data_IF_287680235755
#
_entry.id   IF_287680235755
#
_cell.length_a   1.000
_cell.length_b   1.000
_cell.length_c   1.000
_cell.angle_alpha   90.00
_cell.angle_beta   90.00
_cell.angle_gamma   90.00
#
_symmetry.space_group_name_H-M   'P 1'
#
loop_
_entity.id
_entity.type
_entity.pdbx_description
1 polymer ?
#
# COMPACT_ATOMS: atom_id res chain seq x y z
N UNK A 1 48.19 -25.66 -39.03
CA UNK A 1 48.59 -24.05 -38.76
C UNK A 1 47.58 -23.22 -38.65
N UNK A 2 46.94 -23.45 -37.23
CA UNK A 2 45.48 -22.18 -36.80
C UNK A 2 46.31 -20.53 -36.10
N UNK A 3 46.22 -19.96 -36.68
CA UNK A 3 46.48 -18.19 -36.44
C UNK A 3 45.65 -18.10 -35.11
N UNK A 4 45.31 -17.96 -33.68
CA UNK A 4 44.11 -17.14 -32.78
C UNK A 4 45.31 -15.60 -32.87
N UNK A 5 43.59 -15.08 -33.62
CA UNK A 5 43.78 -13.54 -32.98
C UNK A 5 42.70 -13.33 -31.97
N UNK A 6 44.03 -12.57 -31.12
CA UNK A 6 42.91 -12.20 -29.63
C UNK A 6 42.98 -10.60 -29.92
N UNK A 7 41.54 -10.46 -30.40
CA UNK A 7 41.08 -9.10 -30.09
C UNK A 7 41.34 -8.47 -28.40
N UNK A 8 41.89 -7.53 -27.82
CA UNK A 8 41.74 -7.39 -26.44
C UNK A 8 41.05 -5.38 -26.61
N UNK A 9 39.86 -5.63 -26.45
CA UNK A 9 39.39 -3.92 -26.30
C UNK A 9 40.11 -3.33 -25.30
N UNK A 10 40.84 -2.07 -25.77
CA UNK A 10 41.05 -1.29 -24.28
C UNK A 10 40.14 -0.71 -23.92
N UNK A 11 39.40 -0.81 -22.45
CA UNK A 11 38.49 0.25 -22.08
C UNK A 11 39.71 1.85 -22.07
N UNK A 12 38.96 2.71 -22.93
CA UNK A 12 39.20 4.01 -22.03
C UNK A 12 38.79 4.72 -20.96
N UNK A 13 39.61 4.71 -19.88
CA UNK A 13 38.93 5.58 -19.25
C UNK A 13 39.30 6.84 -19.40
N UNK A 14 37.91 7.86 -19.21
CA UNK A 14 37.92 8.94 -19.40
C UNK A 14 38.49 9.63 -17.81
N UNK A 15 39.04 10.49 -17.66
CA UNK A 15 39.60 10.82 -16.84
C UNK A 15 38.36 11.97 -16.14
N UNK A 16 37.69 12.08 -15.07
CA UNK A 16 36.40 12.45 -14.28
C UNK A 16 37.66 14.07 -13.73
N UNK A 17 37.56 15.06 -14.27
CA UNK A 17 38.03 16.50 -13.71
C UNK A 17 37.96 16.64 -12.51
N UNK A 18 39.13 17.05 -11.56
CA UNK A 18 38.36 17.41 -10.26
C UNK A 18 37.32 18.71 -9.76
N UNK A 19 36.14 18.34 -9.07
CA UNK A 19 35.48 19.31 -8.87
C UNK A 19 35.86 19.79 -7.98
N UNK A 20 36.42 21.54 -8.11
CA UNK A 20 36.70 22.32 -6.73
C UNK A 20 35.37 22.27 -6.04
N UNK A 21 36.15 22.04 -4.71
CA UNK A 21 35.25 22.24 -3.94
C UNK A 21 34.63 23.74 -3.37
N UNK A 22 33.25 23.79 -3.25
CA UNK A 22 32.57 25.27 -3.01
C UNK A 22 32.11 25.09 -1.73
N UNK A 23 33.17 25.67 -1.04
CA UNK A 23 33.73 25.96 -0.04
C UNK A 23 32.04 27.03 0.58
N UNK A 24 30.76 26.07 0.91
CA UNK A 24 29.93 26.81 1.50
C UNK A 24 29.99 27.12 2.56
N UNK A 25 29.41 28.48 3.27
CA UNK A 25 30.22 29.05 4.64
C UNK A 25 29.36 28.23 5.71
N UNK A 26 29.71 27.90 7.08
CA UNK A 26 29.13 26.98 8.01
C UNK A 26 28.13 27.77 8.74
N UNK A 27 26.73 27.28 7.99
CA UNK A 27 25.62 27.38 8.55
C UNK A 27 25.16 26.27 8.22
N UNK A 28 25.87 25.09 8.99
CA UNK A 28 25.47 23.40 8.97
C UNK A 28 23.99 23.40 9.62
N UNK A 29 22.91 23.71 9.49
CA UNK A 29 22.07 23.44 10.12
C UNK A 29 22.23 21.63 10.26
N UNK A 30 22.11 21.14 11.03
CA UNK A 30 22.50 19.21 11.26
C UNK A 30 21.38 19.02 10.24
N UNK A 31 22.18 17.85 9.31
CA UNK A 31 21.75 17.43 8.16
C UNK A 31 21.08 15.83 9.00
N UNK A 32 19.47 16.49 8.95
CA UNK A 32 19.00 15.51 9.40
C UNK A 32 18.87 14.26 9.03
N UNK A 33 18.87 12.76 9.57
CA UNK A 33 19.28 11.72 9.62
C UNK A 33 18.22 11.59 8.27
N UNK A 34 18.65 10.61 7.12
CA UNK A 34 17.36 10.16 5.95
C UNK A 34 17.33 8.74 6.42
N UNK A 35 15.92 9.03 7.04
CA UNK A 35 15.51 7.38 7.12
C UNK A 35 14.79 6.85 5.52
N UNK A 36 15.20 5.69 5.17
CA UNK A 36 14.62 4.79 4.30
C UNK A 36 13.05 4.13 4.44
N UNK A 37 12.43 4.35 4.22
CA UNK A 37 10.91 4.02 4.94
C UNK A 37 10.61 2.72 3.99
N UNK A 38 10.67 3.18 2.58
CA UNK A 38 10.17 1.72 2.01
C UNK A 38 11.34 2.02 0.71
N UNK A 39 11.89 0.88 0.01
CA UNK A 39 12.91 0.91 -1.02
C UNK A 39 12.43 -0.53 -1.95
N UNK A 40 11.97 -0.39 -3.11
CA UNK A 40 12.36 -1.10 -4.42
C UNK A 40 12.40 -0.80 -5.96
N UNK A 41 12.69 -1.36 -6.85
CA UNK A 41 13.07 -1.22 -7.74
C UNK A 41 12.30 -0.05 -8.49
N UNK A 42 11.12 0.06 -8.29
CA UNK A 42 10.08 1.02 -8.88
C UNK A 42 9.87 2.55 -8.01
N UNK A 43 10.08 2.40 -7.07
CA UNK A 43 9.60 2.90 -5.89
C UNK A 43 11.07 3.08 -4.82
N UNK A 44 10.76 4.03 -4.05
CA UNK A 44 11.71 4.73 -3.11
C UNK A 44 10.43 5.56 -2.06
N UNK A 45 10.45 5.52 -0.83
CA UNK A 45 9.91 6.63 -0.04
C UNK A 45 10.86 6.90 1.23
N UNK A 46 11.64 8.16 1.21
CA UNK A 46 12.66 8.61 2.31
C UNK A 46 11.70 9.42 2.98
N UNK A 47 12.18 9.43 4.56
CA UNK A 47 12.19 10.64 5.89
C UNK A 47 13.30 11.82 5.80
N UNK A 48 12.90 12.55 5.92
CA UNK A 48 13.82 13.78 6.26
C UNK A 48 13.48 14.60 7.32
N UNK A 49 13.32 14.59 8.56
CA UNK A 49 12.59 15.23 9.66
C UNK A 49 11.28 14.81 9.78
N UNK A 50 10.31 16.16 8.89
CA UNK A 50 9.04 16.24 9.08
C UNK A 50 8.84 16.21 7.46
N UNK A 51 9.43 15.86 6.56
CA UNK A 51 9.37 15.78 5.13
C UNK A 51 9.64 14.08 4.99
N UNK A 52 8.46 13.34 4.15
CA UNK A 52 8.33 12.40 3.60
C UNK A 52 8.43 12.78 1.97
N UNK A 53 9.36 11.91 1.33
CA UNK A 53 9.75 12.29 -0.69
C UNK A 53 9.21 10.97 -1.02
N UNK A 54 8.78 10.95 -1.91
CA UNK A 54 8.45 9.69 -2.29
C UNK A 54 8.60 9.92 -4.01
N UNK A 55 9.45 8.96 -4.57
CA UNK A 55 10.05 8.85 -6.01
C UNK A 55 9.42 8.05 -6.60
N UNK A 56 8.66 7.67 -7.23
CA UNK A 56 8.41 6.89 -8.34
C UNK A 56 8.81 6.89 -9.33
N UNK A 57 9.10 5.69 -10.02
CA UNK A 57 9.05 5.76 -11.75
C UNK A 57 7.55 6.01 -12.71
N UNK A 58 6.45 5.36 -12.12
CA UNK A 58 5.47 5.68 -12.58
C UNK A 58 4.67 6.91 -12.31
N UNK A 59 4.86 7.91 -12.94
CA UNK A 59 4.29 9.28 -12.77
C UNK A 59 2.70 9.35 -12.60
N UNK A 60 2.18 8.75 -13.78
CA UNK A 60 0.62 8.12 -13.28
C UNK A 60 0.00 7.94 -11.82
N UNK A 61 0.76 7.14 -11.56
CA UNK A 61 0.13 6.66 -10.22
C UNK A 61 0.47 7.84 -9.18
N UNK A 62 1.57 8.75 -9.33
CA UNK A 62 1.79 9.84 -8.71
C UNK A 62 0.31 10.96 -9.06
N UNK A 63 0.21 11.20 -10.28
CA UNK A 63 -0.81 12.08 -10.36
C UNK A 63 -2.73 11.55 -9.77
N UNK A 64 -2.52 10.34 -9.81
CA UNK A 64 -3.73 9.68 -9.13
C UNK A 64 -3.75 10.31 -7.40
N UNK A 65 -2.37 9.66 -6.78
CA UNK A 65 -2.21 10.36 -5.67
C UNK A 65 -2.43 11.36 -5.37
N UNK A 66 -1.38 12.60 -5.91
CA UNK A 66 -1.94 14.04 -5.62
C UNK A 66 -3.62 14.41 -5.89
N UNK A 67 -3.90 13.98 -6.95
CA UNK A 67 -5.72 14.17 -7.86
C UNK A 67 -6.51 13.83 -6.18
N UNK A 68 -6.36 12.23 -5.60
CA UNK A 68 -7.42 11.48 -5.02
C UNK A 68 -7.29 12.20 -3.46
N UNK A 69 -6.01 12.93 -2.84
CA UNK A 69 -5.45 13.86 -2.04
C UNK A 69 -6.37 15.54 -2.14
N UNK A 70 -6.54 15.53 -3.43
CA UNK A 70 -7.06 16.91 -3.37
C UNK A 70 -8.70 17.06 -3.47
N UNK A 71 -9.45 15.31 -4.04
CA UNK A 71 -10.70 15.22 -3.69
C UNK A 71 -11.05 14.63 -2.27
N UNK A 72 -10.18 13.79 -1.29
CA UNK A 72 -10.55 13.35 -0.39
C UNK A 72 -11.28 14.50 0.73
N UNK A 73 -12.41 13.82 1.16
CA UNK A 73 -12.87 14.55 2.40
C UNK A 73 -12.29 14.37 3.73
N UNK A 74 -11.11 13.44 3.73
CA UNK A 74 -10.95 13.39 4.97
C UNK A 74 -9.29 13.59 4.91
N UNK A 75 -9.17 13.97 6.00
CA UNK A 75 -7.43 14.39 6.13
C UNK A 75 -6.77 13.89 5.43
N UNK A 76 -5.64 14.38 4.77
CA UNK A 76 -4.49 14.18 4.19
C UNK A 76 -2.87 14.91 4.11
N UNK A 77 -1.73 14.26 3.62
CA UNK A 77 -0.55 14.96 3.90
C UNK A 77 -0.25 16.32 3.06
N UNK A 78 -0.20 17.89 3.71
CA UNK A 78 -0.01 18.37 2.72
C UNK A 78 0.90 18.31 2.00
N UNK A 79 0.99 18.79 0.33
CA UNK A 79 1.75 18.22 -0.58
C UNK A 79 2.46 19.79 -0.68
N UNK A 80 4.09 19.71 0.11
CA UNK A 80 5.00 20.75 -0.35
C UNK A 80 5.61 21.15 -1.67
N UNK A 81 5.69 20.19 -2.36
CA UNK A 81 6.36 20.61 -3.64
C UNK A 81 6.23 19.13 -4.00
N UNK A 82 6.22 19.78 -5.56
CA UNK A 82 5.81 18.14 -6.60
C UNK A 82 7.29 18.22 -7.76
N UNK A 83 8.05 18.20 -7.94
CA UNK A 83 8.89 18.12 -9.00
C UNK A 83 8.97 16.30 -9.45
N UNK A 84 8.87 16.05 -10.48
CA UNK A 84 8.96 14.54 -11.13
C UNK A 84 10.05 14.47 -11.23
N UNK A 85 10.59 13.30 -10.77
CA UNK A 85 9.56 11.43 -10.38
C UNK A 85 9.69 12.03 -8.76
N UNK A 86 9.80 13.53 -7.74
CA UNK A 86 10.02 13.22 -6.49
C UNK A 86 8.30 13.93 -6.65
N UNK A 87 7.73 13.60 -5.08
CA UNK A 87 6.64 14.16 -4.54
C UNK A 87 7.00 14.49 -2.81
N UNK A 88 7.13 15.60 -2.57
CA UNK A 88 7.13 15.79 -1.43
C UNK A 88 5.99 16.08 -0.23
N UNK A 89 5.57 15.57 0.72
CA UNK A 89 4.63 15.57 1.99
C UNK A 89 4.95 15.83 2.89
N UNK A 90 4.39 16.59 4.03
CA UNK A 90 4.40 16.94 5.18
C UNK A 90 4.04 15.54 5.95
N UNK A 91 4.78 15.01 7.14
CA UNK A 91 4.42 14.34 8.15
C UNK A 91 3.24 14.60 8.35
N UNK A 92 2.27 13.64 9.13
CA UNK A 92 1.29 13.44 9.90
C UNK A 92 1.14 13.76 11.09
N UNK A 93 0.54 14.15 11.90
CA UNK A 93 0.63 14.34 13.64
C UNK A 93 -0.03 13.06 13.87
N UNK A 94 0.30 12.66 14.92
CA UNK A 94 -0.05 11.03 15.66
C UNK A 94 0.97 9.94 15.29
N UNK A 95 0.02 8.86 15.48
CA UNK A 95 1.36 7.70 14.70
C UNK A 95 -0.38 6.94 13.98
N UNK A 96 0.39 5.29 13.11
CA UNK A 96 -0.46 4.97 12.90
C UNK A 96 -1.09 4.26 13.34
N UNK A 97 -2.27 3.79 13.33
CA UNK A 97 -3.64 3.11 13.85
C UNK A 97 -3.35 1.80 13.89
N UNK A 98 -2.01 1.03 13.25
CA UNK A 98 -1.52 -0.12 13.75
C UNK A 98 -0.28 -0.28 12.48
N UNK A 99 0.01 -1.93 12.78
CA UNK A 99 0.91 -2.76 11.74
C UNK A 99 0.38 -4.01 11.90
N UNK A 100 0.21 -4.28 9.87
CA UNK A 100 0.11 -5.34 9.84
C UNK A 100 0.82 -6.46 10.41
N UNK A 101 0.53 -7.38 10.79
CA UNK A 101 1.35 -8.75 12.03
C UNK A 101 1.42 -8.16 13.02
N UNK A 102 0.96 -7.30 13.81
CA UNK A 102 1.02 -6.72 15.29
C UNK A 102 0.14 -6.80 15.87
N UNK A 103 -0.22 -6.96 17.11
CA UNK A 103 -1.30 -6.04 17.68
C UNK A 103 -1.15 -4.27 17.69
N UNK A 104 -2.60 -3.93 17.29
CA UNK A 104 -2.45 -2.80 17.57
C UNK A 104 -2.76 -2.15 18.79
N UNK A 105 -2.32 -1.04 19.25
CA UNK A 105 -2.81 -0.68 20.64
C UNK A 105 -3.36 0.87 20.70
N UNK A 106 -3.86 1.35 19.48
CA UNK A 106 -5.15 2.27 19.68
C UNK A 106 -6.39 1.57 20.05
N UNK A 107 -6.70 2.44 20.65
CA UNK A 107 -8.65 2.34 21.54
C UNK A 107 -9.20 1.87 20.20
N UNK A 108 -10.70 1.23 20.88
CA UNK A 108 -11.58 1.12 19.87
C UNK A 108 -12.31 2.16 19.35
N UNK A 109 -12.35 2.95 20.56
CA UNK A 109 -12.86 4.51 19.79
C UNK A 109 -12.04 4.88 18.97
N UNK A 110 -10.77 5.03 18.50
CA UNK A 110 -9.76 5.49 16.92
C UNK A 110 -9.77 4.31 16.25
N UNK A 111 -10.42 2.85 16.23
CA UNK A 111 -10.93 1.85 15.06
C UNK A 111 -12.15 2.52 14.85
N UNK A 112 -13.10 3.15 15.49
CA UNK A 112 -14.46 3.35 15.67
C UNK A 112 -14.17 5.12 14.37
N UNK A 113 -13.32 5.85 14.77
CA UNK A 113 -13.06 7.14 14.00
C UNK A 113 -12.45 6.85 12.94
N UNK A 114 -11.74 5.48 12.61
CA UNK A 114 -11.53 5.02 11.10
C UNK A 114 -12.31 4.74 10.32
N UNK A 115 -13.18 4.11 11.15
CA UNK A 115 -14.47 3.62 9.96
C UNK A 115 -15.12 5.05 9.89
N UNK A 116 -15.38 5.94 10.44
CA UNK A 116 -16.46 6.72 10.20
C UNK A 116 -15.75 7.53 8.70
N UNK A 117 -14.29 7.79 9.25
CA UNK A 117 -13.33 8.44 8.22
C UNK A 117 -13.51 7.48 6.90
N UNK A 118 -13.74 6.21 6.74
CA UNK A 118 -13.90 5.13 5.58
C UNK A 118 -15.11 5.84 5.02
N UNK A 119 -16.44 5.85 5.87
CA UNK A 119 -17.51 6.18 5.27
C UNK A 119 -17.74 7.56 4.70
N UNK A 120 -17.08 8.62 5.66
CA UNK A 120 -16.78 9.91 5.01
C UNK A 120 -16.02 10.15 3.55
N UNK A 121 -15.18 9.34 3.35
CA UNK A 121 -14.41 8.69 1.76
C UNK A 121 -16.09 8.40 0.74
N UNK A 122 -16.25 7.03 1.19
CA UNK A 122 -17.10 6.41 0.40
C UNK A 122 -18.81 7.44 -0.06
N UNK A 123 -18.88 8.33 0.93
CA UNK A 123 -19.79 9.13 0.16
C UNK A 123 -19.63 10.29 -0.35
N UNK A 124 -18.67 10.79 -0.38
CA UNK A 124 -17.72 11.81 -1.49
C UNK A 124 -17.97 11.29 -2.68
N UNK A 125 -17.87 12.28 -3.80
CA UNK A 125 -18.48 12.00 -5.09
C UNK A 125 -17.22 11.51 -6.08
N UNK A 126 -17.14 10.28 -6.74
CA UNK A 126 -16.51 9.28 -7.52
C UNK A 126 -15.56 9.99 -8.02
N UNK A 127 -14.07 9.59 -8.11
CA UNK A 127 -13.11 10.09 -8.59
C UNK A 127 -13.23 9.70 -10.38
N UNK A 128 -12.84 10.72 -11.09
CA UNK A 128 -12.75 10.40 -12.39
C UNK A 128 -12.48 9.52 -13.07
N UNK A 129 -11.27 8.75 -12.41
CA UNK A 129 -10.95 7.50 -13.04
C UNK A 129 -11.44 6.11 -12.57
N UNK A 130 -11.83 4.99 -13.52
CA UNK A 130 -12.17 3.52 -12.81
C UNK A 130 -11.07 3.20 -11.90
N UNK A 131 -11.70 2.10 -11.18
CA UNK A 131 -11.37 0.94 -10.64
C UNK A 131 -11.28 0.14 -11.52
N UNK A 132 -10.39 -1.49 -11.17
CA UNK A 132 -10.46 -2.73 -11.31
C UNK A 132 -11.72 -3.06 -12.15
N UNK A 133 -11.80 -3.43 -12.68
CA UNK A 133 -13.30 -4.46 -13.25
C UNK A 133 -12.95 -5.79 -12.75
N UNK A 134 -14.59 -6.50 -12.76
CA UNK A 134 -14.62 -7.66 -12.06
C UNK A 134 -13.43 -8.57 -12.86
N UNK A 135 -13.73 -8.58 -14.12
CA UNK A 135 -13.06 -9.18 -15.29
C UNK A 135 -10.98 -9.15 -14.83
N UNK A 136 -11.12 -7.84 -14.37
CA UNK A 136 -9.24 -8.40 -13.81
C UNK A 136 -9.25 -8.52 -12.91
N UNK A 137 -10.32 -8.56 -11.85
CA UNK A 137 -9.83 -8.99 -10.38
C UNK A 137 -9.75 -10.09 -10.41
N UNK A 138 -10.83 -11.16 -11.54
CA UNK A 138 -10.97 -12.80 -10.91
C UNK A 138 -9.67 -13.23 -11.94
N UNK A 139 -8.88 -12.68 -13.29
CA UNK A 139 -8.08 -12.99 -13.89
C UNK A 139 -7.06 -12.66 -13.16
N UNK A 140 -6.76 -11.50 -12.91
CA UNK A 140 -5.63 -11.60 -11.67
C UNK A 140 -5.58 -12.95 -10.26
N UNK A 141 -6.83 -12.72 -9.49
CA UNK A 141 -6.93 -14.23 -8.65
C UNK A 141 -6.54 -15.29 -9.20
N UNK A 142 -7.08 -15.62 -10.45
CA UNK A 142 -6.86 -16.72 -11.42
C UNK A 142 -4.92 -16.78 -11.59
N UNK A 143 -4.50 -15.74 -11.92
CA UNK A 143 -3.17 -15.90 -12.49
C UNK A 143 -1.91 -15.90 -11.13
N UNK A 144 -2.35 -15.40 -10.05
CA UNK A 144 -1.60 -15.38 -8.77
C UNK A 144 -2.03 -16.93 -7.84
N UNK A 145 -3.17 -17.22 -8.00
CA UNK A 145 -3.84 -18.88 -7.30
C UNK A 145 -2.51 -19.44 -8.26
N UNK A 146 -2.76 -19.62 -9.61
CA UNK A 146 -1.75 -20.57 -10.60
C UNK A 146 -0.65 -20.47 -10.14
N UNK A 147 -0.09 -19.32 -9.98
CA UNK A 147 1.31 -18.83 -9.62
C UNK A 147 1.90 -19.31 -8.40
N UNK A 148 1.26 -19.07 -7.22
CA UNK A 148 1.41 -19.76 -5.56
C UNK A 148 1.67 -21.32 -5.91
N UNK A 149 0.75 -22.05 -6.65
CA UNK A 149 1.04 -23.29 -6.31
C UNK A 149 1.99 -24.41 -7.31
N UNK A 150 2.26 -23.61 -8.22
CA UNK A 150 3.21 -23.79 -9.34
C UNK A 150 4.56 -23.86 -8.96
N UNK A 151 4.90 -22.42 -8.16
CA UNK A 151 6.15 -22.12 -7.53
C UNK A 151 6.41 -22.61 -5.94
N UNK A 152 5.44 -23.67 -5.72
CA UNK A 152 5.51 -24.50 -4.15
C UNK A 152 5.39 -22.48 -3.22
N UNK A 153 5.01 -22.06 -3.37
CA UNK A 153 4.67 -20.91 -1.94
C UNK A 153 4.04 -21.14 -1.09
N UNK A 154 2.49 -21.13 -1.44
CA UNK A 154 1.25 -22.13 -0.65
C UNK A 154 1.16 -23.40 -1.03
N UNK A 155 0.77 -24.01 -0.09
CA UNK A 155 0.35 -25.38 -0.46
C UNK A 155 -1.56 -25.45 -1.22
N UNK A 156 -1.66 -26.75 -2.05
CA UNK A 156 -2.79 -26.21 -3.30
C UNK A 156 -4.36 -25.95 -2.34
N UNK A 157 -4.51 -26.90 -1.48
CA UNK A 157 -5.55 -27.14 -0.65
C UNK A 157 -5.62 -25.69 -0.22
N UNK A 158 -4.89 -25.00 0.69
CA UNK A 158 -5.14 -23.73 1.39
C UNK A 158 -5.49 -22.55 -0.08
N UNK A 159 -4.53 -22.81 -1.32
CA UNK A 159 -4.77 -21.95 -1.99
C UNK A 159 -6.32 -22.02 -2.48
N UNK A 160 -6.40 -22.89 -2.69
CA UNK A 160 -8.17 -23.81 -3.11
C UNK A 160 -9.68 -23.23 -2.53
N UNK A 161 -8.81 -23.41 -0.84
CA UNK A 161 -9.90 -23.10 -0.15
C UNK A 161 -10.05 -21.53 0.06
N UNK A 162 -9.02 -20.54 -0.03
CA UNK A 162 -9.29 -19.06 -0.03
C UNK A 162 -9.69 -18.78 -1.56
N UNK A 163 -9.38 -18.88 -2.49
CA UNK A 163 -9.97 -19.18 -3.65
C UNK A 163 -11.08 -19.07 -3.71
N UNK A 164 -11.93 -20.27 -3.38
CA UNK A 164 -13.12 -20.70 -3.43
C UNK A 164 -13.74 -19.53 -2.31
N UNK A 165 -13.77 -18.71 -1.26
CA UNK A 165 -13.93 -17.71 -0.58
C UNK A 165 -13.77 -16.48 -1.30
N UNK A 166 -12.52 -16.00 -2.15
CA UNK A 166 -12.28 -14.82 -2.70
C UNK A 166 -13.24 -14.69 -3.86
N UNK A 167 -13.26 -15.83 -4.63
CA UNK A 167 -14.54 -15.98 -5.73
C UNK A 167 -16.29 -15.02 -5.12
N UNK A 168 -16.08 -15.33 -4.32
CA UNK A 168 -17.53 -14.52 -3.39
C UNK A 168 -17.56 -12.89 -3.22
N UNK A 169 -16.18 -12.19 -3.03
CA UNK A 169 -16.29 -10.90 -3.48
C UNK A 169 -16.25 -11.09 -4.67
N UNK A 170 -16.03 -11.14 -5.74
CA UNK A 170 -16.63 -11.00 -7.49
C UNK A 170 -18.13 -11.31 -7.74
N UNK A 171 -18.68 -10.06 -7.54
CA UNK A 171 -19.89 -9.67 -7.61
C UNK A 171 -20.08 -8.25 -7.89
N UNK A 172 -21.26 -7.65 -8.57
CA UNK A 172 -21.34 -6.53 -8.91
C UNK A 172 -21.85 -5.80 -7.37
N UNK A 173 -21.47 -4.60 -7.17
CA UNK A 173 -21.71 -3.60 -6.46
C UNK A 173 -21.35 -2.17 -6.99
N UNK A 174 -22.13 -1.25 -5.98
CA UNK A 174 -22.35 0.04 -6.56
C UNK A 174 -20.93 0.92 -6.34
N UNK A 175 -20.13 1.29 -7.16
CA UNK A 175 -18.91 1.72 -7.29
C UNK A 175 -19.06 2.88 -5.96
N UNK A 176 -18.46 3.25 -5.05
CA UNK A 176 -17.82 4.34 -4.13
C UNK A 176 -16.27 4.78 -4.56
N UNK A 177 -15.75 5.92 -3.95
CA UNK A 177 -14.33 6.50 -3.92
C UNK A 177 -13.55 5.63 -2.93
N UNK A 178 -12.85 5.38 -3.06
CA UNK A 178 -11.80 3.71 -2.34
C UNK A 178 -10.98 4.64 -2.16
N UNK A 179 -9.96 4.28 -1.60
CA UNK A 179 -8.58 4.33 -1.39
C UNK A 179 -7.90 3.15 -1.76
N UNK A 180 -8.49 2.21 -2.01
CA UNK A 180 -8.16 1.08 -2.73
C UNK A 180 -6.42 0.22 -2.16
N UNK A 181 -5.74 0.73 -1.03
CA UNK A 181 -4.94 0.16 -0.40
C UNK A 181 -4.80 0.84 1.13
N UNK A 182 -5.99 0.68 1.69
CA UNK A 182 -6.43 1.58 2.74
C UNK A 182 -5.76 0.28 4.20
N UNK A 183 -4.77 0.42 4.24
CA UNK A 183 -3.72 -0.27 5.22
C UNK A 183 -3.94 0.32 6.78
N UNK A 184 -3.82 -0.53 7.69
CA UNK A 184 -3.81 -0.15 8.67
C UNK A 184 -2.98 0.83 9.29
N UNK A 185 -1.85 0.59 8.75
CA UNK A 185 -0.30 1.76 8.83
C UNK A 185 -0.85 3.05 7.89
N UNK A 186 -1.74 3.15 6.94
CA UNK A 186 -2.07 3.96 6.06
C UNK A 186 -2.97 5.34 7.17
N UNK A 187 -3.23 4.70 8.10
CA UNK A 187 -4.52 5.61 8.69
C UNK A 187 -3.42 6.05 9.88
N UNK A 188 -3.83 7.59 10.56
CA UNK A 188 -2.99 8.26 11.20
C UNK A 188 -4.03 8.75 12.41
N UNK A 189 -3.34 8.66 13.66
CA UNK A 189 -4.56 8.35 14.61
C UNK A 189 -3.64 10.01 15.92
N UNK A 190 -4.17 10.74 16.62
CA UNK A 190 -3.84 11.06 17.79
C UNK A 190 -5.00 10.76 19.00
N UNK A 191 -4.97 10.02 19.81
CA UNK A 191 -6.05 9.53 20.56
C UNK A 191 -6.64 8.93 19.94
N UNK A 192 -8.27 9.25 19.74
CA UNK A 192 -9.06 8.68 19.68
C UNK A 192 -9.31 9.51 17.63
N UNK A 193 -9.01 10.31 17.20
CA UNK A 193 -8.94 11.04 15.99
C UNK A 193 -8.23 10.92 15.25
N UNK A 194 -9.00 10.93 14.06
CA UNK A 194 -7.88 10.43 12.51
C UNK A 194 -7.55 11.79 12.36
N UNK A 195 -5.97 11.40 12.24
CA UNK A 195 -5.23 13.11 11.95
C UNK A 195 -5.19 12.88 10.42
N UNK A 196 -4.94 12.09 9.47
CA UNK A 196 -4.84 11.96 8.31
C UNK A 196 -4.78 9.75 7.71
N UNK A 197 -4.63 10.51 6.26
CA UNK A 197 -4.64 8.65 5.35
C UNK A 197 -3.35 9.67 4.30
N UNK A 198 -2.52 8.41 4.30
CA UNK A 198 -1.66 8.42 3.30
C UNK A 198 -1.78 7.26 2.30
N UNK A 199 -0.68 7.47 1.42
CA UNK A 199 -0.40 6.46 -0.02
C UNK A 199 -2.24 6.16 -0.82
N UNK A 200 -2.34 7.59 -1.56
CA UNK A 200 -3.59 7.22 -2.08
C UNK A 200 -3.84 6.82 -3.60
N UNK A 201 -1.92 6.38 -4.19
CA UNK A 201 -1.88 6.06 -5.33
C UNK A 201 -2.50 4.63 -5.84
N UNK A 202 -3.04 4.05 -5.04
CA UNK A 202 -4.11 3.25 -5.74
C UNK A 202 -5.97 3.68 -5.23
N UNK A 203 -6.31 4.85 -4.99
CA UNK A 203 -7.39 5.32 -5.09
C UNK A 203 -8.04 5.24 -6.22
N UNK A 204 -9.63 4.73 -6.07
CA UNK A 204 -10.33 4.52 -7.43
C UNK A 204 -11.55 4.29 -7.30
N UNK A 205 -12.43 4.17 -8.23
CA UNK A 205 -14.09 3.42 -8.15
C UNK A 205 -14.09 2.40 -7.13
N UNK A 206 -14.37 1.88 -6.38
CA UNK A 206 -14.60 0.35 -6.08
C UNK A 206 -15.57 -0.39 -5.31
N UNK A 207 -15.49 -1.28 -4.44
CA UNK A 207 -16.32 -1.80 -3.54
C UNK A 207 -15.89 -1.19 -2.25
N UNK A 208 -16.86 -0.80 -1.76
CA UNK A 208 -16.95 -0.30 -0.34
C UNK A 208 -16.20 -1.00 0.66
N UNK A 209 -16.56 -2.67 0.30
CA UNK A 209 -16.53 -3.48 1.55
C UNK A 209 -14.92 -3.70 1.28
N UNK A 210 -14.38 -3.04 0.08
CA UNK A 210 -12.47 -3.85 -0.02
C UNK A 210 -11.77 -2.64 0.88
N UNK A 211 -11.90 -1.51 1.09
CA UNK A 211 -11.45 -0.76 2.13
C UNK A 211 -11.91 -1.12 4.22
N UNK A 212 -12.65 -1.45 3.84
CA UNK A 212 -13.19 -2.16 5.19
C UNK A 212 -12.22 -3.20 5.70
N UNK A 213 -12.32 -4.42 4.50
CA UNK A 213 -11.46 -5.36 4.30
C UNK A 213 -9.84 -5.04 4.78
N UNK A 214 -9.25 -4.16 3.71
CA UNK A 214 -8.10 -4.00 3.99
C UNK A 214 -7.72 -3.32 5.06
N UNK A 215 -8.53 -2.34 5.99
CA UNK A 215 -8.18 -1.57 7.21
C UNK A 215 -8.23 -2.23 8.00
N UNK A 216 -9.07 -3.80 8.43
CA UNK A 216 -8.96 -4.31 8.92
C UNK A 216 -8.66 -5.81 8.68
N UNK A 217 -7.56 -5.59 7.96
CA UNK A 217 -6.91 -6.89 7.64
C UNK A 217 -5.84 -7.16 8.96
N UNK A 218 -5.72 -8.60 9.32
CA UNK A 218 -5.02 -9.04 10.19
C UNK A 218 -5.56 -8.60 11.77
N UNK A 219 -6.34 -7.77 11.67
CA UNK A 219 -7.20 -7.18 12.99
C UNK A 219 -8.50 -7.40 12.92
N UNK A 220 -9.00 -8.69 12.75
CA UNK A 220 -10.25 -9.22 12.82
C UNK A 220 -10.99 -8.70 14.29
N UNK A 221 -10.55 -8.57 15.40
CA UNK A 221 -10.78 -8.26 16.62
C UNK A 221 -11.47 -6.60 16.19
N UNK A 222 -10.87 -5.88 16.06
CA UNK A 222 -11.29 -4.60 15.54
C UNK A 222 -12.48 -4.34 14.63
N UNK A 223 -12.46 -5.62 13.37
CA UNK A 223 -13.71 -5.05 12.85
C UNK A 223 -15.54 -4.93 12.90
N UNK A 224 -15.86 -5.34 14.46
CA UNK A 224 -16.90 -4.63 15.14
C UNK A 224 -16.55 -3.01 15.27
N UNK A 225 -15.64 -2.71 16.11
CA UNK A 225 -15.07 -1.11 16.22
C UNK A 225 -15.19 -0.16 14.46
N UNK A 226 -15.00 -0.95 13.96
CA UNK A 226 -14.53 -0.05 12.51
C UNK A 226 -16.15 -0.22 11.99
N UNK A 227 -17.15 -1.03 11.73
CA UNK A 227 -18.25 -1.14 11.77
C UNK A 227 -19.18 -0.33 12.09
N UNK A 228 -19.33 -0.45 13.24
CA UNK A 228 -19.73 0.97 14.81
C UNK A 228 -19.47 2.30 14.10
N UNK A 229 -18.07 2.38 13.84
CA UNK A 229 -18.00 4.07 13.26
C UNK A 229 -18.09 3.92 12.03
N UNK A 230 -18.18 3.20 10.81
CA UNK A 230 -18.82 3.57 9.27
C UNK A 230 -20.48 3.43 9.75
N UNK A 231 -21.43 3.12 10.67
CA UNK A 231 -22.14 3.48 10.87
C UNK A 231 -23.74 2.89 10.02
N UNK A 232 -22.89 1.78 9.31
CA UNK A 232 -23.91 0.84 8.55
C UNK A 232 -23.52 -0.76 8.37
N UNK A 233 -24.30 -1.63 8.52
CA UNK A 233 -24.04 -3.05 8.63
C UNK A 233 -23.85 -2.97 7.75
N UNK A 234 -22.78 -4.03 7.56
CA UNK A 234 -21.82 -4.64 6.54
C UNK A 234 -21.68 -6.10 6.28
N UNK A 235 -21.64 -6.85 5.07
CA UNK A 235 -21.65 -8.41 5.31
C UNK A 235 -20.50 -8.94 5.40
N UNK A 236 -20.01 -8.94 6.95
CA UNK A 236 -18.72 -10.04 6.86
C UNK A 236 -18.67 -10.94 6.18
N UNK A 237 -19.11 -11.65 5.95
CA UNK A 237 -18.37 -12.76 4.94
C UNK A 237 -18.12 -12.23 3.59
N UNK A 238 -18.75 -11.21 3.24
CA UNK A 238 -17.70 -10.18 1.96
C UNK A 238 -16.54 -9.60 2.12
N UNK A 239 -16.67 -9.04 3.74
CA UNK A 239 -15.59 -8.68 4.36
C UNK A 239 -14.04 -10.17 4.88
N UNK A 240 -14.90 -10.94 5.05
CA UNK A 240 -13.69 -12.49 4.43
C UNK A 240 -13.54 -12.69 3.37
N UNK A 241 -13.94 -12.67 2.47
CA UNK A 241 -13.51 -12.65 0.81
C UNK A 241 -12.87 -12.01 0.64
N UNK A 242 -12.93 -10.54 0.83
CA UNK A 242 -12.07 -9.73 0.31
C UNK A 242 -10.60 -9.72 1.05
N UNK A 243 -10.38 -10.42 2.25
CA UNK A 243 -8.98 -10.36 2.92
C UNK A 243 -8.81 -12.03 2.32
N UNK A 244 -9.29 -12.93 2.30
CA UNK A 244 -8.59 -13.73 0.99
C UNK A 244 -8.21 -13.38 -0.48
N UNK A 245 -9.01 -12.77 -1.15
CA UNK A 245 -8.48 -12.01 -2.38
C UNK A 245 -7.32 -11.49 -2.29
N UNK A 246 -7.43 -10.20 -1.13
CA UNK A 246 -6.38 -9.19 -1.07
C UNK A 246 -4.74 -10.08 -0.69
N UNK A 247 -5.19 -11.10 0.20
CA UNK A 247 -3.91 -11.95 0.81
C UNK A 247 -3.11 -12.63 -0.09
N UNK A 248 -3.97 -13.76 -1.44
CA UNK A 248 -3.69 -14.43 -2.33
C UNK A 248 -2.92 -13.90 -3.66
N UNK A 249 -3.56 -12.36 -3.59
CA UNK A 249 -3.07 -11.16 -4.91
C UNK A 249 -1.74 -10.88 -4.19
N UNK A 250 -1.47 -10.71 -2.97
CA UNK A 250 -0.13 -9.57 -2.23
C UNK A 250 0.94 -10.91 -2.12
N UNK A 251 0.74 -12.09 -1.53
CA UNK A 251 1.69 -12.94 -1.48
C UNK A 251 2.76 -13.29 -2.25
N UNK A 252 2.28 -13.50 -3.31
CA UNK A 252 3.59 -13.42 -4.60
C UNK A 252 4.35 -12.07 -5.04
N UNK A 253 3.87 -9.97 -4.64
CA UNK A 253 4.07 -9.43 -4.89
C UNK A 253 5.27 -9.37 -3.63
N UNK A 254 5.17 -9.79 -2.47
CA UNK A 254 5.80 -10.00 -0.85
C UNK A 254 7.23 -10.98 -1.25
N UNK A 255 6.91 -12.14 -1.81
CA UNK A 255 8.09 -13.34 -2.63
C UNK A 255 8.73 -12.75 -3.50
N UNK A 256 8.21 -12.02 -4.17
CA UNK A 256 9.15 -11.45 -5.57
C UNK A 256 10.03 -10.23 -4.94
N UNK A 257 9.72 -9.24 -3.87
CA UNK A 257 10.26 -8.28 -3.27
C UNK A 257 11.44 -8.74 -2.26
N UNK A 258 11.53 -9.69 -1.76
CA UNK A 258 12.19 -9.98 -0.89
C UNK A 258 11.90 -9.39 0.80
N UNK A 259 10.93 -9.70 0.82
CA UNK A 259 9.94 -9.43 2.35
C UNK A 259 10.54 -10.61 3.18
N UNK A 260 10.97 -11.32 3.17
CA UNK A 260 11.05 -12.81 3.68
C UNK A 260 10.46 -14.16 3.48
N UNK A 261 10.37 -15.05 4.32
CA UNK A 261 9.62 -16.52 3.95
C UNK A 261 8.06 -15.88 3.55
N UNK A 262 7.67 -16.94 2.90
CA UNK A 262 5.77 -17.15 2.92
C UNK A 262 5.34 -17.45 4.05
N UNK A 263 5.93 -17.99 5.24
CA UNK A 263 5.86 -18.44 6.05
C UNK A 263 5.52 -17.54 7.15
N UNK A 264 6.24 -16.35 6.86
CA UNK A 264 6.42 -15.03 7.83
C UNK A 264 5.52 -14.23 7.65
N UNK A 265 4.78 -14.24 6.49
CA UNK A 265 3.58 -13.07 6.40
C UNK A 265 2.99 -13.25 6.75
N UNK A 266 2.42 -11.76 7.24
CA UNK A 266 1.29 -11.62 8.09
C UNK A 266 -0.33 -12.36 7.29
N UNK A 267 -0.10 -12.06 5.72
CA UNK A 267 -1.39 -12.68 4.72
C UNK A 267 -1.38 -13.89 4.59
N UNK A 268 -0.03 -14.51 4.91
CA UNK A 268 -0.37 -15.98 4.90
C UNK A 268 -0.99 -16.58 6.42
N UNK A 269 -1.19 -16.27 7.67
CA UNK A 269 -1.40 -16.45 8.58
C UNK A 269 -2.92 -16.23 8.94
N UNK A 270 -3.31 -14.85 7.77
CA UNK A 270 -4.74 -14.95 7.42
C UNK A 270 -5.37 -15.28 6.78
N UNK A 271 -4.61 -16.19 5.46
CA UNK A 271 -5.11 -17.26 4.99
C UNK A 271 -5.15 -18.48 5.93
N UNK A 272 -4.49 -18.84 6.47
CA UNK A 272 -4.45 -20.42 7.63
C UNK A 272 -5.53 -19.85 9.09
N UNK A 273 -5.47 -18.55 8.87
CA UNK A 273 -6.94 -18.28 10.54
C UNK A 273 -8.34 -18.74 9.76
N UNK A 274 -8.88 -20.44 9.57
CA UNK A 274 -10.19 -20.65 8.98
C UNK A 274 -11.22 -19.94 9.78
N UNK A 275 -12.55 -18.98 8.75
CA UNK A 275 -13.32 -18.20 9.50
C UNK A 275 -14.09 -19.07 10.95
#
# INVERSE_FOLDING_TARGET
>A
MRQHLNHRSAVQSHAINPVTPVVIPAMMASVEEVEVVVAHNERATLRVGDVFLKIDADQTRTDVEVEAMAMAPVPTPEILWRRPPVLALAALPGTALGHLGKPSTASPAAWAAAGAAVRTLHDAPLPPWPGRSLEELASRLDGECEWLVANDVLPADLVTCNRQLAETALRPWTPVFIHGDLQVDHVFVDGDEVTGVVDWSEASQGDALFDVAILTLGHKEHLGDVVAGYGTDVDRDLIRAWWSLRCLTNVRWLAEHGYGSPEEFPEVAVLRSRP
#
